data_IF_633035975349
#
_entry.id   IF_633035975349
#
_cell.length_a   1.000
_cell.length_b   1.000
_cell.length_c   1.000
_cell.angle_alpha   90.00
_cell.angle_beta   90.00
_cell.angle_gamma   90.00
#
_symmetry.space_group_name_H-M   'P 1'
#
loop_
_entity.id
_entity.type
_entity.pdbx_description
1 polymer ?
#
# COMPACT_ATOMS: atom_id res chain seq x y z
N UNK A 1 1.70 7.16 -18.60
CA UNK A 1 0.11 7.27 -18.78
C UNK A 1 0.01 8.61 -18.41
N UNK A 2 0.50 9.30 -18.25
CA UNK A 2 0.45 10.65 -18.06
C UNK A 2 0.17 11.73 -19.11
N UNK A 3 0.81 11.17 -20.09
CA UNK A 3 0.51 11.99 -21.59
C UNK A 3 -0.74 11.40 -22.08
N UNK A 4 -1.06 10.42 -21.84
CA UNK A 4 -2.67 10.26 -22.40
C UNK A 4 -3.64 10.75 -21.01
N UNK A 5 -3.30 10.65 -20.05
CA UNK A 5 -4.43 11.25 -19.12
C UNK A 5 -4.75 12.92 -19.46
N UNK A 6 -3.65 13.66 -19.72
CA UNK A 6 -3.56 15.04 -20.42
C UNK A 6 -4.26 15.13 -22.05
N UNK A 7 -3.87 13.94 -22.74
CA UNK A 7 -4.70 13.96 -23.85
C UNK A 7 -6.33 14.38 -23.87
N UNK A 8 -6.31 12.81 -23.01
CA UNK A 8 -8.20 12.20 -22.96
C UNK A 8 -8.99 12.82 -21.60
N UNK A 9 -8.49 14.23 -21.00
CA UNK A 9 -9.03 14.73 -19.95
C UNK A 9 -10.28 15.26 -20.15
N UNK A 10 -10.61 15.33 -21.83
CA UNK A 10 -12.16 15.81 -21.64
C UNK A 10 -12.87 14.54 -22.15
N UNK A 11 -12.60 13.40 -22.18
CA UNK A 11 -13.02 12.18 -21.84
C UNK A 11 -13.04 11.21 -20.50
N UNK A 12 -14.44 12.09 -19.93
CA UNK A 12 -14.33 11.50 -18.40
C UNK A 12 -14.38 9.99 -18.00
N UNK A 13 -15.00 9.48 -18.74
CA UNK A 13 -14.63 7.76 -18.63
C UNK A 13 -13.51 7.14 -18.91
N UNK A 14 -12.47 7.70 -20.13
CA UNK A 14 -11.09 7.47 -19.55
C UNK A 14 -10.12 7.94 -19.02
N UNK A 15 -10.20 9.38 -18.71
CA UNK A 15 -9.73 10.03 -17.86
C UNK A 15 -9.48 9.31 -16.77
N UNK A 16 -10.92 9.47 -16.28
CA UNK A 16 -11.08 8.67 -14.56
C UNK A 16 -10.48 7.00 -14.54
N UNK A 17 -10.02 6.26 -15.43
CA UNK A 17 -9.42 5.18 -15.58
C UNK A 17 -7.70 5.64 -15.88
N UNK A 18 -7.60 6.27 -16.12
CA UNK A 18 -6.20 7.12 -16.31
C UNK A 18 -5.37 7.34 -15.27
N UNK A 19 -6.61 8.43 -14.50
CA UNK A 19 -6.05 8.88 -13.33
C UNK A 19 -6.14 7.62 -12.15
N UNK A 20 -6.27 6.93 -11.92
CA UNK A 20 -6.03 5.64 -11.31
C UNK A 20 -5.27 4.86 -11.30
N UNK A 21 -4.09 4.90 -12.40
CA UNK A 21 -2.92 4.41 -12.97
C UNK A 21 -1.98 5.51 -12.46
N UNK A 22 -2.10 6.81 -12.44
CA UNK A 22 -1.15 8.08 -12.13
C UNK A 22 -1.31 7.94 -10.99
N UNK A 23 -2.64 7.59 -9.99
CA UNK A 23 -2.45 7.96 -8.66
C UNK A 23 -1.33 6.47 -7.94
N UNK A 24 -1.87 5.57 -8.69
CA UNK A 24 -0.77 4.14 -8.38
C UNK A 24 0.43 4.53 -8.22
N UNK A 25 0.99 5.44 -9.07
CA UNK A 25 2.49 5.82 -9.67
C UNK A 25 2.92 5.12 -10.86
N UNK A 26 1.96 4.90 -11.97
CA UNK A 26 2.24 4.48 -13.04
C UNK A 26 2.23 5.17 -13.78
N UNK A 27 2.09 6.51 -13.48
CA UNK A 27 2.46 7.41 -14.29
C UNK A 27 3.39 7.43 -15.81
N UNK A 28 5.07 7.01 -15.69
CA UNK A 28 5.43 7.05 -16.58
C UNK A 28 5.18 5.48 -17.24
N UNK A 29 4.50 4.31 -17.26
CA UNK A 29 4.29 3.26 -17.95
C UNK A 29 3.74 4.21 -19.41
N UNK A 30 4.19 3.07 -20.35
CA UNK A 30 3.20 3.27 -21.73
C UNK A 30 2.07 2.71 -22.02
N UNK A 31 0.98 3.34 -22.12
CA UNK A 31 -0.37 2.15 -22.88
C UNK A 31 0.07 1.10 -23.77
N UNK A 32 0.03 0.30 -23.20
CA UNK A 32 -0.20 -0.68 -24.47
C UNK A 32 1.28 -2.00 -24.54
N UNK A 33 1.97 -1.62 -22.98
CA UNK A 33 3.19 -1.87 -22.36
C UNK A 33 3.05 -3.28 -22.62
N UNK A 34 3.63 -4.44 -23.12
CA UNK A 34 3.19 -5.67 -22.86
C UNK A 34 3.08 -6.25 -21.44
N UNK A 35 2.43 -7.22 -20.62
CA UNK A 35 1.86 -7.42 -19.51
C UNK A 35 3.58 -8.37 -18.64
N UNK A 36 3.92 -8.85 -20.01
CA UNK A 36 5.15 -9.73 -19.49
C UNK A 36 6.63 -9.06 -19.00
N UNK A 37 6.43 -7.71 -19.44
CA UNK A 37 7.33 -6.67 -19.01
C UNK A 37 7.32 -5.65 -17.89
N UNK A 38 6.43 -5.87 -16.91
CA UNK A 38 6.33 -5.29 -16.17
C UNK A 38 7.02 -6.32 -15.12
N UNK A 39 7.65 -5.15 -13.96
CA UNK A 39 8.18 -5.73 -13.14
C UNK A 39 6.81 -6.05 -11.87
N UNK A 40 7.33 -6.76 -10.72
CA UNK A 40 5.91 -7.59 -9.76
C UNK A 40 5.35 -6.32 -9.40
N UNK A 41 6.20 -5.32 -8.71
CA UNK A 41 5.35 -4.14 -8.15
C UNK A 41 4.81 -3.52 -8.84
N UNK A 42 5.04 -2.89 -10.74
CA UNK A 42 4.40 -2.21 -11.41
C UNK A 42 3.08 -3.43 -11.58
N UNK A 43 3.03 -4.92 -11.50
CA UNK A 43 2.34 -5.67 -11.93
C UNK A 43 0.83 -5.45 -11.09
N UNK A 44 1.28 -5.38 -9.59
CA UNK A 44 -0.03 -5.15 -8.50
C UNK A 44 0.01 -3.64 -8.42
N UNK A 45 0.44 -3.00 -9.11
CA UNK A 45 -0.01 -1.56 -8.53
C UNK A 45 -1.36 -1.51 -10.02
N UNK A 46 -0.94 -1.77 -11.17
CA UNK A 46 -1.65 -2.47 -12.10
C UNK A 46 -3.01 -3.17 -11.93
N UNK A 47 -3.01 -3.94 -11.10
CA UNK A 47 -4.03 -4.58 -10.25
C UNK A 47 -4.85 -3.87 -9.24
N UNK A 48 -4.05 -3.10 -8.34
CA UNK A 48 -4.56 -2.00 -7.49
C UNK A 48 -5.23 -0.92 -8.37
N UNK A 49 -5.02 -0.27 -9.08
CA UNK A 49 -5.63 0.64 -9.66
C UNK A 49 -6.87 0.45 -10.50
N UNK A 50 -6.50 -1.36 -10.62
CA UNK A 50 -7.84 -1.68 -11.30
C UNK A 50 -9.13 -1.93 -10.40
N UNK A 51 -8.42 -2.02 -9.07
CA UNK A 51 -9.65 -2.24 -8.27
C UNK A 51 -10.37 -1.51 -7.52
N UNK A 52 -9.77 -0.36 -7.36
CA UNK A 52 -10.47 1.43 -7.49
C UNK A 52 -10.77 1.74 -8.38
N UNK A 53 -11.10 1.45 -9.36
CA UNK A 53 -12.23 1.43 -10.56
C UNK A 53 -13.68 1.28 -9.73
N UNK A 54 -13.57 -0.18 -9.67
CA UNK A 54 -14.57 -1.31 -8.83
C UNK A 54 -15.63 -0.56 -8.59
N UNK A 55 -17.04 -0.29 -8.12
CA UNK A 55 -17.49 0.16 -7.50
C UNK A 55 -17.48 -0.33 -5.99
N UNK A 56 -16.89 0.25 -5.16
CA UNK A 56 -16.73 0.12 -3.57
C UNK A 56 -17.87 -0.18 -3.06
N UNK A 57 -18.27 -1.66 -2.57
CA UNK A 57 -19.20 -1.84 -1.16
C UNK A 57 -19.00 -1.21 0.11
N UNK A 58 -17.72 -1.31 0.38
CA UNK A 58 -17.22 -0.85 1.70
C UNK A 58 -17.31 -2.26 2.51
N UNK A 59 -17.20 -3.23 1.90
CA UNK A 59 -17.02 -4.42 2.41
C UNK A 59 -16.45 -5.70 1.45
N UNK A 60 -15.39 -5.29 1.01
CA UNK A 60 -14.22 -5.74 0.49
C UNK A 60 -12.77 -5.80 1.69
N UNK A 61 -12.14 -6.93 1.44
CA UNK A 61 -11.19 -7.02 2.66
C UNK A 61 -9.85 -7.27 1.42
N UNK A 62 -9.01 -5.97 1.38
CA UNK A 62 -7.86 -6.04 0.18
C UNK A 62 -6.50 -6.67 1.35
N UNK A 63 -5.49 -7.43 1.04
CA UNK A 63 -4.46 -8.31 1.78
C UNK A 63 -3.30 -7.92 0.58
N UNK A 64 -2.44 -7.08 1.04
CA UNK A 64 -1.18 -6.79 -0.19
C UNK A 64 -0.14 -7.07 0.62
N UNK A 65 0.51 -8.11 -0.08
CA UNK A 65 2.14 -8.80 0.40
C UNK A 65 3.29 -7.36 0.10
N UNK A 66 3.98 -6.94 0.73
CA UNK A 66 4.89 -5.96 0.52
C UNK A 66 4.80 -4.77 -0.48
N UNK A 67 3.94 -4.52 -0.81
CA UNK A 67 3.10 -3.20 -1.85
C UNK A 67 4.36 -2.24 -1.81
N UNK A 68 5.66 -1.93 -1.24
CA UNK A 68 6.53 -0.51 -1.24
C UNK A 68 7.74 -1.22 -1.88
N UNK A 69 7.42 -2.83 -1.84
CA UNK A 69 9.12 -3.20 -2.60
C UNK A 69 9.33 -2.68 -4.22
N UNK A 70 10.79 -1.84 -4.00
CA UNK A 70 11.24 -1.28 -5.48
C UNK A 70 10.29 0.22 -5.52
N UNK A 71 9.86 0.64 -4.45
CA UNK A 71 9.44 2.04 -4.70
C UNK A 71 10.01 3.18 -3.88
N UNK A 72 10.03 4.28 -4.59
CA UNK A 72 10.82 5.52 -3.96
C UNK A 72 9.85 6.25 -3.05
N UNK A 73 10.77 6.76 -2.27
CA UNK A 73 10.00 7.31 -1.05
C UNK A 73 8.84 8.12 -1.48
N UNK A 74 8.54 8.73 -2.53
CA UNK A 74 7.91 9.63 -3.46
C UNK A 74 6.49 8.70 -3.00
N UNK A 75 6.75 7.39 -4.09
CA UNK A 75 5.87 6.69 -4.39
C UNK A 75 5.08 6.02 -3.55
N UNK A 76 5.58 5.45 -2.44
CA UNK A 76 5.17 4.81 -1.07
C UNK A 76 3.89 5.88 -0.57
N UNK A 77 4.03 7.30 -0.84
CA UNK A 77 3.37 8.69 -0.44
C UNK A 77 2.26 8.28 -0.97
N UNK A 78 2.25 7.77 -2.40
CA UNK A 78 1.42 8.01 -3.37
C UNK A 78 0.75 6.84 -3.40
N UNK A 79 0.96 5.19 -3.04
CA UNK A 79 0.25 4.37 -2.56
C UNK A 79 -0.20 4.51 -1.29
N UNK A 80 0.25 5.04 -0.49
CA UNK A 80 -0.18 5.08 0.91
C UNK A 80 -2.11 5.94 0.74
N UNK A 81 -1.71 6.81 0.01
CA UNK A 81 -2.80 8.01 -0.31
C UNK A 81 -3.71 7.07 -0.59
N UNK A 82 -3.40 6.16 -1.50
CA UNK A 82 -4.50 5.42 -2.74
C UNK A 82 -4.79 4.16 -1.63
N UNK A 83 -4.06 3.37 -0.49
CA UNK A 83 -4.57 2.43 0.57
C UNK A 83 -5.55 3.53 1.46
N UNK A 84 -5.17 4.70 1.82
CA UNK A 84 -6.45 5.09 2.60
C UNK A 84 -7.66 5.36 2.13
N UNK A 85 -7.74 5.73 0.81
CA UNK A 85 -8.98 6.06 0.00
C UNK A 85 -9.81 4.44 -0.17
N UNK A 86 -9.26 3.74 0.05
CA UNK A 86 -10.13 2.08 -0.29
C UNK A 86 -10.37 2.07 1.55
N UNK A 87 -10.09 2.05 2.27
CA UNK A 87 -9.74 2.60 3.55
C UNK A 87 -11.34 3.60 4.05
N UNK A 88 -11.45 4.91 3.52
CA UNK A 88 -12.60 5.40 3.66
C UNK A 88 -13.66 5.36 3.01
N UNK A 89 -13.29 4.49 2.02
CA UNK A 89 -14.70 3.61 1.22
C UNK A 89 -15.26 2.60 2.24
N UNK A 90 -15.04 2.51 3.26
CA UNK A 90 -15.53 1.30 4.19
C UNK A 90 -14.57 -0.19 4.43
N UNK A 91 -13.82 -0.68 3.33
CA UNK A 91 -13.04 -1.45 3.20
C UNK A 91 -12.02 -1.65 4.34
N UNK A 92 -11.67 -2.66 4.32
CA UNK A 92 -10.27 -3.46 5.24
C UNK A 92 -9.14 -3.52 4.29
N UNK A 93 -7.91 -3.57 4.65
CA UNK A 93 -6.49 -3.31 4.15
C UNK A 93 -6.28 -3.89 5.05
N UNK A 94 -5.46 -4.69 4.89
CA UNK A 94 -4.62 -5.63 5.38
C UNK A 94 -2.92 -5.81 4.30
N UNK A 95 -1.90 -5.02 5.30
CA UNK A 95 -0.61 -4.98 4.61
C UNK A 95 0.25 -5.71 5.32
N UNK A 96 1.14 -6.75 4.68
CA UNK A 96 2.36 -7.14 4.80
C UNK A 96 3.92 -6.14 5.09
N UNK A 97 4.34 -5.83 5.74
CA UNK A 97 5.23 -4.77 5.34
C UNK A 97 6.73 -4.68 6.25
N UNK A 98 7.54 -4.25 6.06
CA UNK A 98 8.59 -3.68 6.89
C UNK A 98 9.10 -2.43 6.84
N UNK A 99 8.85 -1.57 5.99
CA UNK A 99 8.93 -0.06 5.58
C UNK A 99 8.09 0.46 6.68
N UNK A 100 8.78 1.20 7.78
CA UNK A 100 8.56 2.43 8.70
C UNK A 100 7.49 3.31 8.51
N UNK A 101 7.48 3.85 7.43
CA UNK A 101 6.91 4.68 6.73
C UNK A 101 5.69 4.20 6.30
N UNK A 102 4.92 3.12 6.01
CA UNK A 102 3.53 2.53 6.17
C UNK A 102 3.52 1.88 7.52
N UNK A 103 3.84 1.60 8.19
CA UNK A 103 3.75 0.69 9.69
C UNK A 103 3.45 1.93 10.17
N UNK A 104 4.12 2.86 10.47
CA UNK A 104 3.76 4.42 10.97
C UNK A 104 2.29 4.86 10.72
N UNK A 105 1.59 4.54 9.83
CA UNK A 105 0.37 5.24 8.98
C UNK A 105 -0.59 4.42 9.35
N UNK A 106 -0.53 3.04 10.02
CA UNK A 106 -1.65 2.33 10.22
C UNK A 106 -2.21 2.45 11.25
N UNK A 107 -3.51 1.93 11.16
CA UNK A 107 -4.39 2.51 12.32
C UNK A 107 -4.54 1.36 13.48
N UNK A 108 -3.71 0.21 12.90
CA UNK A 108 -3.66 -0.97 13.54
C UNK A 108 -2.56 -1.65 13.37
N UNK A 109 -1.82 -2.54 13.87
CA UNK A 109 -0.73 -3.41 13.77
C UNK A 109 -0.84 -5.04 14.64
N UNK A 110 -0.49 -5.47 14.03
CA UNK A 110 0.00 -7.44 14.31
C UNK A 110 1.50 -7.39 14.29
N UNK A 111 2.27 -7.25 15.15
CA UNK A 111 3.24 -7.78 15.35
C UNK A 111 3.50 -9.30 15.69
N UNK A 112 4.43 -10.24 14.61
CA UNK A 112 4.80 -11.27 14.74
C UNK A 112 6.22 -11.36 15.29
N UNK A 113 6.06 -12.44 15.84
CA UNK A 113 7.62 -12.82 16.28
C UNK A 113 8.02 -13.85 17.31
N UNK A 114 9.06 -13.42 18.42
CA UNK A 114 9.92 -12.35 18.69
C UNK A 114 10.93 -12.68 17.78
N UNK A 115 11.15 -13.78 17.18
CA UNK A 115 12.24 -14.04 16.19
C UNK A 115 11.37 -14.98 14.59
N UNK A 116 12.73 -15.19 13.86
CA UNK A 116 12.51 -15.66 12.50
C UNK A 116 12.47 -17.30 12.78
N UNK A 117 12.11 -18.00 11.76
CA UNK A 117 11.76 -19.81 11.86
C UNK A 117 11.11 -19.98 12.96
N UNK A 118 11.73 -21.44 14.21
CA UNK A 118 11.47 -22.14 14.70
C UNK A 118 11.01 -21.35 16.35
N UNK A 119 11.64 -19.81 16.11
CA UNK A 119 11.78 -18.79 17.43
C UNK A 119 10.67 -17.95 17.28
N UNK A 120 9.78 -18.39 16.27
CA UNK A 120 9.13 -16.91 15.82
C UNK A 120 7.59 -17.95 15.72
N UNK A 121 6.19 -17.10 15.13
CA UNK A 121 5.18 -17.69 14.84
C UNK A 121 3.92 -16.87 15.86
N UNK A 122 4.44 -16.04 16.79
CA UNK A 122 3.43 -15.63 18.00
C UNK A 122 3.54 -14.32 17.57
N UNK A 123 2.27 -13.61 18.62
CA UNK A 123 2.01 -12.59 18.70
C UNK A 123 2.54 -11.85 19.72
N UNK A 124 3.76 -11.14 19.13
CA UNK A 124 4.39 -9.78 20.44
C UNK A 124 3.79 -9.00 21.21
N UNK A 125 3.02 -8.11 19.68
CA UNK A 125 2.10 -7.41 20.40
C UNK A 125 1.25 -6.82 19.31
N UNK A 126 -0.04 -6.21 19.84
CA UNK A 126 -0.80 -6.17 19.01
C UNK A 126 -1.87 -4.53 19.08
N UNK A 127 -2.40 -3.52 18.59
CA UNK A 127 -2.73 -2.10 19.07
C UNK A 127 -2.43 -1.12 18.08
N UNK A 128 -2.43 0.24 18.48
CA UNK A 128 -2.06 1.38 16.77
C UNK A 128 -0.56 0.82 17.64
N UNK A 129 0.29 1.85 16.39
CA UNK A 129 1.93 2.49 16.09
C UNK A 129 2.51 2.58 17.57
N UNK A 130 1.52 4.05 18.17
CA UNK A 130 2.32 3.98 19.45
C UNK A 130 2.22 2.77 20.56
N UNK A 131 1.07 2.51 20.57
CA UNK A 131 1.21 1.02 21.37
C UNK A 131 1.99 -0.14 21.28
N UNK A 132 2.49 -0.36 20.25
CA UNK A 132 3.45 -1.08 19.85
C UNK A 132 4.90 -0.53 20.03
N UNK A 133 4.87 0.82 19.72
CA UNK A 133 6.64 1.49 20.10
C UNK A 133 6.62 0.73 21.60
N UNK A 134 5.66 1.06 22.72
CA UNK A 134 5.93 0.79 24.16
C UNK A 134 6.24 -0.82 24.40
N UNK A 135 6.04 -1.44 23.24
CA UNK A 135 6.57 -3.05 23.83
C UNK A 135 7.84 -3.25 23.90
N UNK A 136 8.69 -3.82 24.61
CA UNK A 136 10.33 -3.63 25.08
C UNK A 136 10.51 -5.51 24.14
N UNK A 137 9.36 -5.66 23.96
CA UNK A 137 9.77 -7.37 23.50
C UNK A 137 9.61 -7.11 21.58
N UNK A 138 8.57 -6.27 21.07
CA UNK A 138 8.79 -6.12 19.94
C UNK A 138 9.91 -5.46 19.09
N UNK A 139 10.84 -6.20 18.32
CA UNK A 139 11.63 -5.33 17.33
C UNK A 139 11.34 -4.47 16.81
N UNK A 140 9.84 -4.51 16.02
CA UNK A 140 8.85 -3.59 15.48
C UNK A 140 8.71 -2.50 15.77
N UNK A 141 8.42 -2.45 17.12
CA UNK A 141 8.12 -0.86 18.35
C UNK A 141 9.21 -0.21 18.69
N UNK A 142 10.41 -1.46 18.62
CA UNK A 142 11.52 -0.58 19.40
C UNK A 142 12.07 0.73 17.64
N UNK A 143 11.98 0.39 16.68
CA UNK A 143 12.00 1.36 15.48
C UNK A 143 11.52 2.04 15.29
N UNK A 144 9.97 2.37 15.62
CA UNK A 144 8.70 2.97 15.71
C UNK A 144 8.90 3.47 16.02
N UNK A 145 9.33 3.48 17.67
CA UNK A 145 9.28 4.28 18.54
C UNK A 145 10.45 6.21 17.90
N UNK A 146 11.15 5.51 17.59
CA UNK A 146 12.34 6.71 16.84
C UNK A 146 12.12 7.38 15.78
N UNK A 147 10.86 7.38 15.28
CA UNK A 147 10.17 7.51 14.24
C UNK A 147 9.38 8.30 14.44
N UNK A 148 7.94 7.78 15.58
CA UNK A 148 7.12 8.61 16.26
C UNK A 148 7.07 9.72 17.47
N UNK A 149 8.56 9.65 18.10
CA UNK A 149 9.25 10.58 18.72
C UNK A 149 8.78 10.03 20.13
#
# INVERSE_FOLDING_TARGET
>A
VDEALDFFQNIPGLARKLQTLHDVGLGYIRLGQPATTLSGGEAQRVKLASELQRRQTGRTFYILDEPTTGLHMEDVRQLLDVLQRLVDKGNTVLVIEHNLDVIKCADRIIDLGPEGGSKGGTIVACGTPEQVAQVEASHTGRFLKDILG
#
